data_IF_431375310486
#
_entry.id   IF_431375310486
#
_cell.length_a   1.000
_cell.length_b   1.000
_cell.length_c   1.000
_cell.angle_alpha   90.00
_cell.angle_beta   90.00
_cell.angle_gamma   90.00
#
_symmetry.space_group_name_H-M   'P 1'
#
loop_
_entity.id
_entity.type
_entity.pdbx_description
1 polymer ?
#
# COMPACT_ATOMS: atom_id res chain seq x y z
N UNK A 1 8.97 27.32 -4.84
CA UNK A 1 8.92 27.03 -3.35
C UNK A 1 7.70 26.56 -2.94
N UNK A 2 6.23 26.74 -3.49
CA UNK A 2 4.99 26.63 -2.73
C UNK A 2 4.78 25.31 -2.66
N UNK A 3 5.61 24.52 -3.17
CA UNK A 3 5.19 23.12 -3.57
C UNK A 3 5.88 22.30 -2.33
N UNK A 4 7.07 22.40 -2.29
CA UNK A 4 8.00 21.91 -1.30
C UNK A 4 7.45 22.40 0.43
N UNK A 5 7.19 23.50 0.99
CA UNK A 5 6.43 23.41 1.98
C UNK A 5 4.88 22.61 1.99
N UNK A 6 3.86 22.46 0.82
CA UNK A 6 3.20 21.77 0.89
C UNK A 6 3.54 20.08 0.96
N UNK A 7 4.34 19.45 0.29
CA UNK A 7 5.22 17.97 0.65
C UNK A 7 5.64 17.97 2.03
N UNK A 8 6.42 18.70 3.10
CA UNK A 8 6.53 18.48 3.56
C UNK A 8 5.63 18.31 4.88
N UNK A 9 4.76 19.64 5.00
CA UNK A 9 3.78 19.32 5.59
C UNK A 9 2.73 18.04 5.51
N UNK A 10 2.39 17.53 4.39
CA UNK A 10 1.61 16.29 3.80
C UNK A 10 2.79 15.09 4.62
N UNK A 11 3.93 15.15 4.45
CA UNK A 11 4.97 13.97 4.80
C UNK A 11 4.64 13.66 6.59
N UNK A 12 4.83 15.20 7.04
CA UNK A 12 5.01 15.69 8.46
C UNK A 12 3.68 15.28 9.22
N UNK A 13 2.41 15.43 8.18
CA UNK A 13 1.05 14.88 8.65
C UNK A 13 1.40 13.11 8.90
N UNK A 14 1.24 12.50 7.35
CA UNK A 14 1.08 11.53 7.45
C UNK A 14 1.97 10.63 8.60
N UNK A 15 3.14 11.33 8.52
CA UNK A 15 4.33 10.94 9.75
C UNK A 15 4.17 10.64 11.05
N UNK A 16 3.16 11.42 11.29
CA UNK A 16 2.29 12.11 12.40
C UNK A 16 1.30 11.13 12.98
N UNK A 17 0.64 11.31 11.74
CA UNK A 17 -0.56 9.62 11.94
C UNK A 17 -0.53 8.54 11.90
N UNK A 18 0.68 8.13 11.25
CA UNK A 18 1.36 7.05 11.06
C UNK A 18 1.92 6.73 12.71
N UNK A 19 2.91 7.17 12.86
CA UNK A 19 3.57 6.92 14.71
C UNK A 19 3.34 7.78 15.29
N UNK A 20 2.58 8.55 15.81
CA UNK A 20 2.65 9.21 17.03
C UNK A 20 1.28 9.62 17.87
N UNK A 21 0.29 9.34 16.73
CA UNK A 21 -1.38 9.88 17.29
C UNK A 21 -1.43 8.22 17.45
N UNK A 22 -2.54 8.30 19.11
CA UNK A 22 -2.97 6.81 19.37
C UNK A 22 -4.27 6.50 17.89
N UNK A 23 -4.35 4.78 17.54
CA UNK A 23 -4.75 4.82 16.28
C UNK A 23 -4.09 5.25 15.57
N UNK A 24 -2.72 5.12 15.44
CA UNK A 24 -1.84 5.10 13.98
C UNK A 24 -2.27 3.89 13.70
N UNK A 25 -2.28 2.48 14.07
CA UNK A 25 -3.92 1.48 13.54
C UNK A 25 -4.08 1.77 12.84
N UNK A 26 -5.20 2.22 12.45
CA UNK A 26 -5.95 2.76 11.63
C UNK A 26 -5.09 3.29 9.88
N UNK A 27 -3.87 3.63 10.14
CA UNK A 27 -4.14 4.58 9.15
C UNK A 27 -2.77 3.74 8.04
N UNK A 28 -1.94 2.95 8.75
CA UNK A 28 -1.07 1.89 7.94
C UNK A 28 -1.80 1.02 7.60
N UNK A 29 -2.86 0.58 8.24
CA UNK A 29 -3.76 -1.16 7.02
C UNK A 29 -3.96 -0.66 6.43
N UNK A 30 -3.88 0.62 5.96
CA UNK A 30 -4.01 1.07 4.44
C UNK A 30 -3.48 0.45 3.40
N UNK A 31 -2.12 0.19 3.70
CA UNK A 31 -0.77 -0.04 2.75
C UNK A 31 -0.49 -1.72 2.73
N UNK A 32 -0.88 -2.33 4.29
CA UNK A 32 -1.35 -3.88 4.65
C UNK A 32 -2.08 -4.23 3.81
N UNK A 33 -3.19 -3.63 3.98
CA UNK A 33 -4.36 -3.97 3.01
C UNK A 33 -3.86 -4.33 1.34
N UNK A 34 -3.38 -2.99 0.72
CA UNK A 34 -2.75 -2.99 -0.73
C UNK A 34 -2.15 -4.15 -0.78
N UNK A 35 -1.30 -4.06 -0.05
CA UNK A 35 0.01 -5.89 -0.17
C UNK A 35 -0.35 -6.75 -0.01
N UNK A 36 -1.33 -7.51 0.92
CA UNK A 36 -2.21 -8.87 0.99
C UNK A 36 -3.19 -8.84 0.10
N UNK A 37 -3.40 -7.67 -0.29
CA UNK A 37 -4.49 -7.71 -1.94
C UNK A 37 -3.50 -7.90 -3.06
N UNK A 38 -2.41 -7.47 -3.18
CA UNK A 38 -1.12 -7.73 -4.06
C UNK A 38 -0.94 -8.99 -4.47
N UNK A 39 -0.54 -9.54 -3.19
CA UNK A 39 -0.30 -11.06 -3.25
C UNK A 39 -1.69 -11.81 -3.77
N UNK A 40 -2.94 -11.74 -3.22
CA UNK A 40 -4.57 -12.39 -3.43
C UNK A 40 -4.28 -11.98 -5.20
N UNK A 41 -4.01 -11.27 -5.84
CA UNK A 41 -4.36 -11.16 -7.22
C UNK A 41 -3.03 -11.98 -7.98
N UNK A 42 -2.03 -11.86 -7.31
CA UNK A 42 -1.19 -12.13 -8.19
C UNK A 42 -1.32 -14.05 -7.81
N UNK A 43 -1.58 -14.22 -7.07
CA UNK A 43 -1.87 -15.97 -6.52
C UNK A 43 -3.23 -16.23 -7.82
N UNK A 44 -4.14 -15.37 -7.68
CA UNK A 44 -4.97 -15.90 -8.90
C UNK A 44 -4.59 -15.85 -9.92
N UNK A 45 -3.76 -15.28 -10.34
CA UNK A 45 -3.40 -14.82 -11.75
C UNK A 45 -1.92 -16.48 -11.88
N UNK A 46 -1.66 -16.52 -10.92
CA UNK A 46 -0.87 -18.22 -11.13
C UNK A 46 -1.37 -19.02 -10.95
N UNK A 47 -2.83 -19.27 -10.75
CA UNK A 47 -4.00 -20.31 -10.74
C UNK A 47 -3.56 -20.46 -9.38
N UNK A 48 -3.40 -20.27 -8.46
CA UNK A 48 -3.20 -20.21 -6.43
C UNK A 48 -5.08 -20.23 -6.56
N UNK A 49 -5.23 -21.02 -5.28
CA UNK A 49 -6.60 -20.14 -4.98
C UNK A 49 -6.27 -19.18 -3.84
N UNK A 50 -6.53 -17.95 -3.15
CA UNK A 50 -6.96 -17.14 -2.54
C UNK A 50 -7.77 -18.00 -1.22
N UNK A 51 -7.35 -18.51 -0.09
CA UNK A 51 -7.97 -18.70 0.98
C UNK A 51 -8.75 -17.88 1.84
N UNK A 52 -8.19 -17.02 2.48
CA UNK A 52 -8.58 -15.77 3.14
C UNK A 52 -7.22 -14.54 3.35
N UNK A 53 -7.61 -13.07 3.64
CA UNK A 53 -6.72 -12.28 4.09
C UNK A 53 -6.78 -11.87 4.89
N UNK A 54 -6.05 -12.25 6.72
CA UNK A 54 -6.56 -11.82 8.22
C UNK A 54 -5.36 -9.98 7.81
N UNK A 55 -6.09 -9.31 8.68
CA UNK A 55 -5.39 -8.04 9.12
C UNK A 55 -5.23 -7.92 10.64
N UNK A 56 -4.66 -6.84 11.11
CA UNK A 56 -4.26 -7.34 12.27
C UNK A 56 -4.27 -5.77 13.11
N UNK A 57 -4.60 -5.31 13.97
CA UNK A 57 -3.95 -4.20 14.86
C UNK A 57 -2.88 -3.63 15.35
N UNK A 58 -1.74 -4.26 14.77
CA UNK A 58 -0.47 -4.16 15.28
C UNK A 58 0.10 -3.81 13.75
N UNK A 59 -0.96 -3.61 12.68
CA UNK A 59 -0.47 -3.53 11.23
C UNK A 59 -0.15 -4.83 10.04
N UNK A 60 0.14 -6.00 10.96
CA UNK A 60 0.58 -6.92 9.89
C UNK A 60 -0.58 -7.52 9.59
N UNK A 61 -0.23 -8.24 8.33
CA UNK A 61 -1.22 -8.23 7.32
C UNK A 61 -0.90 -10.14 6.62
N UNK A 62 -1.52 -11.35 6.53
CA UNK A 62 -1.00 -12.69 6.01
C UNK A 62 -2.41 -12.74 5.03
N UNK A 63 -1.90 -13.06 3.89
CA UNK A 63 -3.17 -13.93 2.95
C UNK A 63 -2.59 -15.32 2.78
N UNK A 64 -3.38 -15.99 3.03
CA UNK A 64 -3.34 -17.50 3.04
C UNK A 64 -3.74 -17.81 1.67
N UNK A 65 -2.66 -18.85 1.31
CA UNK A 65 -3.17 -19.19 -0.21
C UNK A 65 -3.16 -20.25 -0.09
N UNK A 66 -3.49 -21.65 -1.31
CA UNK A 66 -3.11 -23.30 -1.66
C UNK A 66 -2.18 -23.36 -2.45
N UNK A 67 -1.59 -22.24 -2.78
CA UNK A 67 -0.40 -21.84 -3.56
C UNK A 67 1.08 -23.01 -2.53
N UNK A 68 1.24 -24.08 -3.06
CA UNK A 68 2.12 -25.14 -2.51
C UNK A 68 3.46 -24.32 -2.42
N UNK A 69 3.77 -24.26 -1.06
CA UNK A 69 5.14 -23.16 -0.48
C UNK A 69 6.38 -23.35 -0.99
N UNK A 70 6.52 -24.59 -1.74
CA UNK A 70 7.76 -24.76 -2.46
C UNK A 70 7.62 -24.96 -4.45
N UNK A 71 6.58 -24.19 -4.68
CA UNK A 71 6.49 -24.00 -5.96
C UNK A 71 7.21 -22.88 -6.49
N UNK A 72 7.52 -22.29 -8.02
CA UNK A 72 8.01 -21.13 -8.80
C UNK A 72 7.21 -20.10 -8.67
N UNK A 73 5.62 -20.58 -8.55
CA UNK A 73 4.48 -19.77 -8.83
C UNK A 73 4.47 -18.98 -7.38
N UNK A 74 5.03 -19.52 -6.12
CA UNK A 74 5.04 -18.68 -4.99
C UNK A 74 6.51 -17.32 -4.70
N UNK A 75 7.27 -17.77 -6.19
CA UNK A 75 8.32 -16.30 -5.77
C UNK A 75 7.50 -14.95 -6.69
N UNK A 76 6.72 -15.58 -7.23
CA UNK A 76 5.69 -14.69 -8.03
C UNK A 76 4.86 -13.61 -7.05
N UNK A 77 4.46 -14.43 -6.20
CA UNK A 77 3.32 -13.81 -4.80
C UNK A 77 4.23 -13.42 -4.10
N UNK A 78 5.79 -13.73 -3.70
CA UNK A 78 6.40 -13.25 -2.48
C UNK A 78 6.82 -11.37 -3.07
N UNK A 79 7.02 -12.01 -4.25
CA UNK A 79 7.53 -10.56 -4.71
C UNK A 79 6.45 -9.68 -4.86
N UNK A 80 5.03 -9.71 -5.37
CA UNK A 80 3.90 -8.93 -5.42
C UNK A 80 3.28 -7.98 -4.09
N UNK A 81 3.60 -8.04 -3.29
CA UNK A 81 2.66 -7.23 -1.93
C UNK A 81 3.61 -5.83 -1.74
N UNK A 82 5.17 -5.87 -1.69
CA UNK A 82 5.68 -4.36 -1.57
C UNK A 82 5.63 -3.59 -3.04
N UNK A 83 5.55 -4.67 -4.39
CA UNK A 83 5.52 -4.12 -5.52
C UNK A 83 4.26 -3.50 -5.74
N UNK A 84 2.91 -4.12 -5.43
CA UNK A 84 1.77 -3.70 -5.99
C UNK A 84 1.60 -2.22 -5.08
N UNK A 85 2.01 -2.54 -3.06
CA UNK A 85 2.02 -1.15 -2.75
C UNK A 85 2.69 0.00 -3.41
N UNK A 86 3.59 -0.11 -3.77
CA UNK A 86 4.76 1.06 -4.32
C UNK A 86 3.99 0.81 -5.70
N UNK A 87 3.49 0.96 -6.90
CA UNK A 87 2.93 1.09 -7.78
C UNK A 87 1.29 1.78 -7.51
N UNK A 88 0.83 0.95 -6.25
CA UNK A 88 -0.53 2.05 -5.87
C UNK A 88 -0.03 3.46 -5.08
N UNK A 89 0.63 3.46 -4.75
CA UNK A 89 0.96 4.60 -3.87
C UNK A 89 1.28 5.82 -5.41
N UNK A 90 2.30 5.32 -6.44
CA UNK A 90 2.34 6.00 -7.76
C UNK A 90 1.40 6.12 -8.52
N UNK A 91 0.53 5.11 -8.57
CA UNK A 91 -1.38 5.80 -8.90
C UNK A 91 -1.68 6.81 -8.50
N UNK A 92 -1.71 6.84 -7.45
CA UNK A 92 -2.53 8.04 -6.28
C UNK A 92 -1.98 9.39 -7.00
N UNK A 93 -0.70 9.26 -6.87
CA UNK A 93 0.27 10.57 -7.34
C UNK A 93 0.32 11.04 -8.74
N UNK A 94 -0.14 9.90 -9.40
CA UNK A 94 -0.53 10.04 -10.97
C UNK A 94 -1.91 10.47 -11.04
N UNK A 95 -3.13 9.84 -10.17
CA UNK A 95 -4.65 10.30 -10.19
C UNK A 95 -4.74 12.04 -9.49
N UNK A 96 -3.67 12.37 -8.96
CA UNK A 96 -3.83 13.95 -8.49
C UNK A 96 -3.42 14.50 -9.52
N UNK A 97 -2.03 14.37 -10.24
CA UNK A 97 -1.56 15.22 -11.07
C UNK A 97 -2.54 15.51 -12.31
N UNK A 98 -3.43 14.80 -12.60
CA UNK A 98 -4.22 14.59 -13.63
C UNK A 98 -5.78 15.04 -12.95
N UNK A 99 -5.98 15.75 -11.91
CA UNK A 99 -7.42 16.29 -11.48
C UNK A 99 -8.45 15.17 -10.94
N UNK A 100 -8.00 13.46 -10.92
CA UNK A 100 -8.89 12.66 -10.68
C UNK A 100 -8.91 12.10 -9.20
N UNK A 101 -9.05 13.09 -8.47
CA UNK A 101 -8.84 12.47 -7.05
C UNK A 101 -10.21 12.24 -6.41
N UNK A 102 -11.67 12.03 -7.62
CA UNK A 102 -12.64 11.35 -7.39
C UNK A 102 -12.49 10.21 -8.19
N UNK A 103 -12.00 9.81 -9.16
CA UNK A 103 -11.82 8.55 -9.68
C UNK A 103 -10.98 7.09 -8.55
N UNK A 104 -9.74 8.30 -8.39
CA UNK A 104 -8.93 8.03 -7.41
C UNK A 104 -9.45 7.03 -5.91
N UNK A 105 -10.60 7.86 -6.16
CA UNK A 105 -11.25 7.76 -4.06
C UNK A 105 -12.01 6.13 -4.40
N UNK A 106 -12.68 6.33 -5.43
CA UNK A 106 -13.54 5.34 -6.34
C UNK A 106 -12.63 3.95 -6.37
N UNK A 107 -11.76 3.95 -7.10
CA UNK A 107 -10.61 2.99 -7.04
C UNK A 107 -10.28 2.36 -5.73
N UNK A 108 -9.82 3.46 -5.06
CA UNK A 108 -9.93 2.56 -3.67
C UNK A 108 -10.79 2.37 -3.06
N UNK A 109 -11.97 2.43 -3.08
CA UNK A 109 -13.38 2.19 -2.60
C UNK A 109 -13.24 0.80 -3.41
N UNK A 110 -13.22 0.66 -4.31
CA UNK A 110 -13.85 -0.51 -5.24
C UNK A 110 -12.65 -1.75 -4.83
N UNK A 111 -11.51 -1.65 -4.79
CA UNK A 111 -10.14 -2.22 -4.06
C UNK A 111 -10.89 -2.72 -2.49
N UNK A 112 -11.07 -2.07 -1.63
CA UNK A 112 -11.40 -2.05 -0.16
C UNK A 112 -12.78 -3.21 -0.31
N UNK A 113 -13.73 -2.90 -1.06
CA UNK A 113 -14.71 -3.44 -0.85
C UNK A 113 -14.40 -4.78 -1.86
N UNK A 114 -14.01 -5.26 -2.69
CA UNK A 114 -13.62 -6.65 -3.31
C UNK A 114 -12.64 -7.27 -2.07
N UNK A 115 -11.64 -6.75 -1.74
CA UNK A 115 -10.80 -7.13 -0.45
C UNK A 115 -11.85 -7.88 0.76
N UNK A 116 -12.40 -7.00 1.25
CA UNK A 116 -13.92 -6.97 2.14
C UNK A 116 -14.50 -8.31 1.59
N UNK A 117 -15.10 -8.18 0.56
CA UNK A 117 -16.43 -9.14 0.34
C UNK A 117 -15.41 -10.82 -0.14
N UNK A 118 -14.33 -10.46 -0.94
CA UNK A 118 -13.92 -12.08 -1.15
C UNK A 118 -12.83 -12.48 -0.53
N UNK A 119 -12.25 -11.96 0.06
CA UNK A 119 -10.58 -12.21 0.82
C UNK A 119 -10.53 -11.67 2.26
N UNK A 120 -11.20 -10.69 2.93
CA UNK A 120 -10.44 -10.22 4.44
C UNK A 120 -11.57 -11.23 5.38
N UNK A 121 -11.17 -12.20 6.30
CA UNK A 121 -12.36 -12.61 7.01
C UNK A 121 -12.19 -12.53 8.28
N UNK A 122 -11.20 -11.52 9.36
CA UNK A 122 -11.04 -11.88 10.46
C UNK A 122 -11.62 -10.41 10.83
N UNK A 123 -12.35 -10.94 12.24
CA UNK A 123 -12.93 -9.78 12.98
C UNK A 123 -12.30 -8.20 12.74
N UNK A 124 -11.17 -7.91 13.53
CA UNK A 124 -10.63 -6.87 12.76
C UNK A 124 -10.38 -6.06 11.71
N UNK A 125 -10.39 -7.29 10.81
CA UNK A 125 -9.78 -6.45 9.48
C UNK A 125 -11.02 -6.61 8.75
N UNK A 126 -12.45 -7.03 8.92
CA UNK A 126 -13.96 -6.81 8.88
C UNK A 126 -14.00 -5.26 9.35
N UNK A 127 -13.93 -5.22 10.25
CA UNK A 127 -14.36 -3.76 11.18
C UNK A 127 -13.79 -2.38 10.50
N UNK A 128 -12.12 -3.09 10.41
CA UNK A 128 -11.47 -1.79 9.89
C UNK A 128 -11.66 -1.37 8.20
N UNK A 129 -11.99 -2.39 7.52
CA UNK A 129 -12.50 -2.46 6.15
C UNK A 129 -13.98 -1.74 5.86
N UNK A 130 -14.94 -2.09 7.02
CA UNK A 130 -16.13 -1.62 7.23
C UNK A 130 -15.87 0.36 7.20
N UNK A 131 -15.07 0.36 8.20
CA UNK A 131 -15.01 2.00 8.75
C UNK A 131 -13.95 2.35 8.10
N UNK A 132 -12.96 1.70 6.89
CA UNK A 132 -12.72 2.47 5.68
C UNK A 132 -13.28 3.08 4.89
N UNK A 133 -14.32 1.76 4.40
CA UNK A 133 -15.61 1.90 3.41
C UNK A 133 -16.13 3.01 3.83
N UNK A 134 -17.06 2.73 4.61
CA UNK A 134 -17.96 4.16 5.14
C UNK A 134 -17.19 5.27 4.88
N UNK A 135 -15.93 5.83 5.60
CA UNK A 135 -15.31 7.05 5.87
C UNK A 135 -15.21 7.55 4.58
N UNK A 136 -14.37 6.74 3.70
CA UNK A 136 -14.20 7.14 1.91
C UNK A 136 -14.86 7.24 1.39
N UNK A 137 -16.10 6.98 1.40
CA UNK A 137 -17.69 6.82 0.44
C UNK A 137 -18.18 7.88 0.95
N UNK A 138 -17.98 8.54 2.45
CA UNK A 138 -18.61 9.53 2.71
C UNK A 138 -17.76 10.60 2.45
N UNK A 139 -16.63 11.11 2.65
CA UNK A 139 -15.30 12.08 1.55
C UNK A 139 -15.66 12.07 0.19
N UNK A 140 -15.65 10.54 -0.54
CA UNK A 140 -15.69 10.67 -1.86
C UNK A 140 -17.26 11.69 -2.65
N UNK A 141 -18.12 10.81 -1.79
CA UNK A 141 -19.32 11.51 -2.22
C UNK A 141 -20.04 13.10 -1.55
N UNK A 142 -19.12 13.44 -0.84
CA UNK A 142 -19.23 14.75 -0.04
C UNK A 142 -19.11 16.03 -0.70
N UNK A 143 -20.32 16.96 -1.00
CA UNK A 143 -19.90 18.21 -1.70
C UNK A 143 -18.90 18.97 -1.91
N UNK A 144 -18.33 18.84 -0.66
CA UNK A 144 -16.87 19.91 -0.11
C UNK A 144 -15.57 19.43 -1.10
N UNK A 145 -15.15 19.83 -2.29
CA UNK A 145 -13.95 19.72 -3.07
C UNK A 145 -12.85 19.68 -2.49
N UNK A 146 -12.58 20.83 -1.33
CA UNK A 146 -11.36 20.65 -0.47
C UNK A 146 -10.72 19.46 0.41
N UNK A 147 -12.05 19.20 1.19
CA UNK A 147 -12.00 17.90 1.68
C UNK A 147 -11.82 16.65 1.28
N UNK A 148 -12.36 16.30 -0.11
CA UNK A 148 -12.07 15.36 -1.24
C UNK A 148 -10.71 15.27 -1.24
N UNK A 149 -10.22 16.66 -2.06
CA UNK A 149 -9.07 16.52 -2.10
C UNK A 149 -7.56 16.60 -0.87
N UNK A 150 -7.72 17.11 0.21
CA UNK A 150 -6.81 17.06 1.10
C UNK A 150 -7.11 15.52 1.56
N UNK A 151 -8.39 14.85 1.88
CA UNK A 151 -8.22 13.39 1.98
C UNK A 151 -7.80 12.42 1.22
N UNK A 152 -7.85 12.73 -0.44
CA UNK A 152 -6.97 12.27 -1.19
C UNK A 152 -5.39 11.88 -1.25
N UNK A 153 -4.93 13.29 -0.69
CA UNK A 153 -3.86 13.60 -0.76
C UNK A 153 -3.46 12.88 0.73
N UNK A 154 -3.92 12.88 1.63
CA UNK A 154 -3.41 12.25 2.89
C UNK A 154 -3.58 10.65 2.33
N UNK A 155 -4.65 9.91 2.18
CA UNK A 155 -4.47 8.58 1.61
C UNK A 155 -3.51 8.44 1.06
N UNK A 156 -2.80 9.39 -0.14
CA UNK A 156 -2.03 9.08 -1.14
C UNK A 156 -0.40 8.87 -0.19
N UNK A 157 -0.13 10.00 0.63
CA UNK A 157 1.49 10.25 1.40
C UNK A 157 1.17 9.20 2.37
N UNK A 158 0.01 8.64 2.92
CA UNK A 158 0.45 7.42 3.82
C UNK A 158 0.62 6.01 3.24
N UNK A 159 0.27 6.41 2.06
CA UNK A 159 0.53 4.98 1.15
C UNK A 159 2.02 5.21 0.50
N UNK A 160 2.48 6.55 0.17
CA UNK A 160 3.61 6.65 -0.34
C UNK A 160 5.01 6.21 1.28
N UNK A 161 4.50 6.93 2.11
CA UNK A 161 5.50 6.69 3.53
C UNK A 161 5.41 5.43 3.85
N UNK A 162 4.07 4.52 3.67
CA UNK A 162 4.61 3.18 4.70
C UNK A 162 4.78 2.01 3.56
N UNK A 163 4.80 2.52 1.82
CA UNK A 163 5.65 1.53 0.87
C UNK A 163 7.01 1.80 0.87
N UNK A 164 7.53 2.73 1.29
CA UNK A 164 9.32 2.65 1.71
C UNK A 164 9.25 2.64 3.25
N UNK A 165 8.54 2.87 4.28
CA UNK A 165 9.53 2.44 5.31
C UNK A 165 9.05 0.89 5.44
N UNK A 166 8.04 -0.24 4.65
CA UNK A 166 7.37 -1.17 4.59
C UNK A 166 8.81 -2.20 4.57
N UNK A 167 9.25 -1.71 3.08
CA UNK A 167 10.80 -2.55 2.63
C UNK A 167 11.74 -2.51 3.45
N UNK A 168 11.64 -0.93 4.42
CA UNK A 168 13.08 -0.29 5.17
C UNK A 168 13.31 -1.02 6.23
N UNK A 169 12.30 -1.29 6.88
CA UNK A 169 11.95 -2.03 8.14
C UNK A 169 12.59 -3.72 7.66
N UNK A 170 11.70 -4.15 6.77
CA UNK A 170 11.88 -5.40 6.35
C UNK A 170 13.74 -5.85 5.87
N UNK A 171 14.09 -4.53 5.45
CA UNK A 171 15.83 -5.09 5.19
C UNK A 171 16.39 -4.60 6.66
N UNK A 172 16.45 -4.18 7.53
CA UNK A 172 16.59 -3.79 8.80
C UNK A 172 16.50 -5.69 9.44
N UNK A 173 15.59 -6.09 9.46
CA UNK A 173 15.00 -7.34 9.93
C UNK A 173 15.94 -8.45 8.90
N UNK A 174 15.81 -8.25 7.58
CA UNK A 174 16.52 -9.33 6.72
C UNK A 174 17.90 -9.47 7.21
N UNK A 175 18.89 -8.04 7.64
CA UNK A 175 20.84 -8.60 7.98
C UNK A 175 20.47 -8.97 9.52
N UNK A 176 19.48 -8.49 11.00
CA UNK A 176 19.43 -9.37 11.80
C UNK A 176 18.63 -10.15 12.16
N UNK A 177 17.58 -11.04 11.91
CA UNK A 177 16.54 -11.85 11.62
C UNK A 177 15.95 -12.51 10.30
N UNK A 178 17.18 -13.30 9.28
CA UNK A 178 16.78 -13.35 8.11
C UNK A 178 15.55 -14.50 7.83
N UNK A 179 15.51 -14.79 9.09
CA UNK A 179 14.47 -16.26 8.64
C UNK A 179 13.10 -15.56 9.16
N UNK A 180 12.94 -14.14 9.59
CA UNK A 180 11.51 -13.38 10.46
C UNK A 180 11.52 -12.63 9.16
N UNK A 181 12.17 -12.09 8.62
CA UNK A 181 12.29 -11.41 7.17
C UNK A 181 10.77 -11.38 6.08
N UNK A 182 9.59 -11.61 6.82
CA UNK A 182 8.27 -12.04 5.70
C UNK A 182 8.85 -12.53 4.54
N UNK A 183 8.60 -11.92 3.29
CA UNK A 183 8.20 -12.21 2.17
C UNK A 183 10.06 -12.43 2.04
N UNK A 184 10.84 -11.87 2.20
CA UNK A 184 11.95 -12.08 1.67
C UNK A 184 12.52 -13.06 2.31
N UNK A 185 12.27 -13.34 3.36
CA UNK A 185 12.35 -14.54 4.41
C UNK A 185 12.06 -15.95 3.12
N UNK A 186 10.70 -15.63 2.56
CA UNK A 186 10.01 -16.67 1.93
C UNK A 186 10.81 -16.97 0.49
N UNK A 187 11.19 -15.53 -0.30
CA UNK A 187 12.27 -15.93 -1.15
C UNK A 187 13.09 -17.08 -1.27
N UNK A 188 13.95 -16.17 0.09
CA UNK A 188 15.57 -16.84 0.25
C UNK A 188 15.17 -18.15 0.42
N UNK A 189 13.96 -18.95 0.87
CA UNK A 189 13.72 -20.48 1.19
C UNK A 189 13.24 -20.79 -0.34
N UNK A 190 12.83 -20.23 -1.73
CA UNK A 190 12.80 -20.74 -2.76
C UNK A 190 13.95 -20.69 -3.42
N UNK A 191 15.40 -20.06 -3.58
CA UNK A 191 15.95 -18.95 -4.04
C UNK A 191 17.13 -19.08 -3.20
N UNK A 192 18.47 -19.29 -4.15
CA UNK A 192 19.72 -18.92 -3.50
C UNK A 192 20.20 -17.79 -3.16
N UNK A 193 18.96 -16.76 -3.29
CA UNK A 193 19.59 -15.36 -2.65
C UNK A 193 19.12 -15.36 -1.38
N UNK A 194 20.12 -14.29 -0.36
CA UNK A 194 19.73 -13.76 0.79
C UNK A 194 18.74 -12.95 0.88
N UNK A 195 17.37 -13.18 2.23
CA UNK A 195 16.80 -12.12 2.06
C UNK A 195 17.46 -11.15 2.43
N UNK A 196 18.06 -10.88 2.71
CA UNK A 196 18.61 -9.31 2.58
C UNK A 196 19.18 -8.47 1.24
N UNK A 197 19.17 -9.48 0.28
CA UNK A 197 19.61 -9.15 -1.49
C UNK A 197 17.69 -8.74 -1.91
N UNK A 198 16.97 -9.38 -1.44
CA UNK A 198 15.48 -9.56 -1.55
C UNK A 198 14.43 -7.91 -0.76
N UNK A 199 14.72 -8.02 0.24
CA UNK A 199 14.46 -6.89 1.14
C UNK A 199 15.33 -5.49 0.15
N UNK A 200 16.85 -5.25 0.03
CA UNK A 200 17.05 -4.10 -0.71
C UNK A 200 16.41 -4.05 -2.37
N UNK A 201 16.41 -4.98 -3.14
CA UNK A 201 15.25 -4.89 -4.10
C UNK A 201 13.91 -4.56 -3.90
N UNK A 202 12.93 -4.81 -2.96
CA UNK A 202 12.16 -3.86 -2.25
C UNK A 202 12.54 -3.24 -2.43
N UNK A 203 13.34 -2.26 -1.30
CA UNK A 203 13.43 -0.80 -0.71
C UNK A 203 13.92 -0.47 -2.08
N UNK A 204 14.69 -0.78 -3.03
CA UNK A 204 15.30 -0.15 -4.42
C UNK A 204 13.66 0.33 -4.95
N UNK A 205 12.86 -0.25 -4.80
CA UNK A 205 11.65 -0.34 -5.90
C UNK A 205 10.77 0.67 -5.39
N UNK A 206 10.83 0.85 -3.86
CA UNK A 206 10.20 1.67 -3.12
C UNK A 206 10.36 3.01 -3.61
N UNK A 207 12.21 3.23 -3.64
CA UNK A 207 12.82 4.25 -2.97
C UNK A 207 12.17 4.78 -4.91
N UNK A 208 12.90 4.17 -5.88
CA UNK A 208 11.65 4.46 -7.07
C UNK A 208 10.72 5.12 -7.31
N UNK A 209 9.85 4.19 -6.77
CA UNK A 209 8.55 4.46 -6.34
C UNK A 209 8.31 6.22 -5.95
N UNK A 210 8.87 6.40 -4.93
CA UNK A 210 8.66 7.60 -4.06
C UNK A 210 9.41 8.66 -5.07
N UNK A 211 10.41 8.52 -5.73
CA UNK A 211 11.07 9.90 -6.54
C UNK A 211 10.01 9.69 -7.70
N UNK A 212 8.80 9.06 -8.10
CA UNK A 212 8.36 9.07 -8.92
C UNK A 212 6.51 9.72 -8.34
N UNK A 213 6.38 9.45 -6.83
CA UNK A 213 5.29 10.65 -6.49
C UNK A 213 5.66 11.78 -6.47
N UNK A 214 7.06 11.82 -5.57
CA UNK A 214 7.46 13.13 -5.28
C UNK A 214 7.64 14.05 -6.87
N UNK A 215 8.12 13.36 -7.96
CA UNK A 215 7.59 14.62 -8.95
C UNK A 215 6.64 14.72 -9.64
N UNK A 216 5.89 13.67 -9.45
CA UNK A 216 4.26 13.75 -10.01
C UNK A 216 3.38 14.88 -9.13
N UNK A 217 3.92 14.89 -7.83
CA UNK A 217 3.09 15.73 -6.79
C UNK A 217 4.25 17.16 -7.37
N UNK A 218 5.23 17.51 -7.04
CA UNK A 218 6.09 19.24 -7.60
C UNK A 218 5.75 19.15 -9.08
N UNK A 219 5.45 18.10 -9.80
CA UNK A 219 5.50 18.98 -11.63
C UNK A 219 4.21 18.48 -11.97
N UNK A 220 2.92 18.60 -11.07
CA UNK A 220 1.76 18.24 -11.83
C UNK A 220 1.63 18.47 -13.46
N UNK A 221 1.24 17.70 -14.00
CA UNK A 221 0.68 17.96 -16.14
C UNK A 221 -0.57 18.87 -15.78
N UNK A 222 -0.61 19.77 -16.41
CA UNK A 222 -1.63 20.91 -16.70
C UNK A 222 -2.63 19.70 -17.68
N UNK A 223 -3.54 20.07 -17.34
CA UNK A 223 -5.06 19.05 -17.93
C UNK A 223 -4.92 20.31 -19.38
N UNK A 224 -5.23 19.65 -20.11
CA UNK A 224 -5.59 20.36 -21.14
C UNK A 224 -6.76 21.47 -21.56
N UNK A 225 -7.91 20.82 -20.59
CA UNK A 225 -9.24 21.73 -20.36
C UNK A 225 -9.03 22.80 -19.49
N UNK A 226 -7.87 23.68 -19.37
CA UNK A 226 -8.12 24.88 -19.32
C UNK A 226 -7.30 26.19 -20.11
N UNK A 227 -8.13 26.12 -20.85
CA UNK A 227 -7.94 27.14 -22.40
C UNK A 227 -9.51 26.81 -22.83
#
# INVERSE_FOLDING_TARGET
>A
MKHWGKTVVFLVVAAVLTRVIPFSSFFRNVDTLVHEFGHAIVTLLVSGKVLYIHLFADHSGVTYSSAAAHSWRFILIALAGYIVSTVFAVLLFYGHSRGKQQTGLMAVLILTAISLLFFVRNGYGVMWCIGFLLLTAAICFCPWPWLRQGYYLLVAFIALVESVLGPVFLLILAVQNPGQAGDAANLARLTPVPAALWALLFTAVALLGARECLRLFLHPRKSPRSR
#
